data_IF_948017069086
#
_entry.id   IF_948017069086
#
_cell.length_a   1.000
_cell.length_b   1.000
_cell.length_c   1.000
_cell.angle_alpha   90.00
_cell.angle_beta   90.00
_cell.angle_gamma   90.00
#
_symmetry.space_group_name_H-M   'P 1'
#
loop_
_entity.id
_entity.type
_entity.pdbx_description
1 polymer ?
#
# COMPACT_ATOMS: atom_id res chain seq x y z
N UNK A 1 38.74 -38.71 -3.74
CA UNK A 1 37.27 -38.35 -4.04
C UNK A 1 36.39 -37.78 -3.19
N UNK A 2 36.92 -36.68 -2.39
CA UNK A 2 36.15 -36.13 -1.44
C UNK A 2 34.84 -36.01 -1.53
N UNK A 3 33.56 -36.67 -0.88
CA UNK A 3 32.11 -36.93 -1.04
C UNK A 3 32.06 -34.92 -0.47
N UNK A 4 31.45 -33.86 -0.80
CA UNK A 4 31.33 -32.95 -0.27
C UNK A 4 29.47 -33.04 0.58
N UNK A 5 30.13 -33.05 1.83
CA UNK A 5 29.11 -33.91 2.61
C UNK A 5 28.25 -32.08 2.66
N UNK A 6 27.10 -31.65 2.00
CA UNK A 6 25.92 -30.75 2.23
C UNK A 6 25.14 -31.34 3.08
N UNK A 7 25.55 -30.81 4.22
CA UNK A 7 24.94 -30.56 5.56
C UNK A 7 23.48 -29.69 5.36
N UNK A 8 22.54 -30.34 5.08
CA UNK A 8 21.01 -30.39 5.00
C UNK A 8 20.49 -29.53 6.16
N UNK A 9 21.16 -27.90 6.17
CA UNK A 9 20.57 -26.93 7.42
C UNK A 9 19.28 -26.66 6.90
N UNK A 10 18.45 -27.32 7.94
CA UNK A 10 16.84 -27.18 8.33
C UNK A 10 16.79 -26.01 8.51
N UNK A 11 16.50 -25.13 6.86
CA UNK A 11 16.28 -23.55 7.21
C UNK A 11 14.69 -23.49 7.53
N UNK A 12 15.24 -22.77 9.16
CA UNK A 12 13.83 -22.05 9.18
C UNK A 12 13.30 -21.02 8.67
N UNK A 13 11.78 -22.23 8.34
CA UNK A 13 11.13 -21.40 6.71
C UNK A 13 9.93 -20.66 7.79
N UNK A 14 9.60 -18.98 7.86
CA UNK A 14 8.29 -18.46 8.53
C UNK A 14 6.59 -19.66 8.25
N UNK A 15 6.42 -19.99 9.32
CA UNK A 15 5.14 -20.85 9.42
C UNK A 15 4.39 -20.30 7.82
N UNK A 16 4.24 -19.04 7.07
CA UNK A 16 3.55 -18.65 6.14
C UNK A 16 4.40 -18.40 4.81
N UNK A 17 4.18 -18.75 3.94
CA UNK A 17 4.81 -17.87 2.67
C UNK A 17 4.67 -16.49 2.67
N UNK A 18 5.81 -15.48 2.38
CA UNK A 18 4.68 -14.10 2.49
C UNK A 18 3.79 -13.98 1.40
N UNK A 19 2.45 -13.15 1.50
CA UNK A 19 1.71 -12.92 0.04
C UNK A 19 2.38 -12.44 -1.18
N UNK A 20 2.27 -13.14 -2.13
CA UNK A 20 2.62 -13.08 -3.29
C UNK A 20 1.97 -11.48 -3.80
N UNK A 21 1.20 -10.48 -3.46
CA UNK A 21 0.73 -9.44 -4.19
C UNK A 21 1.40 -8.46 -3.98
N UNK A 22 2.86 -8.25 -3.46
CA UNK A 22 3.78 -7.13 -3.65
C UNK A 22 3.00 -5.85 -3.67
N UNK A 23 1.76 -5.88 -2.79
CA UNK A 23 1.16 -4.40 -2.46
C UNK A 23 -0.02 -3.82 -3.47
N UNK A 24 0.00 -4.47 -4.66
CA UNK A 24 -0.83 -5.07 -5.42
C UNK A 24 -2.40 -5.01 -4.71
N UNK A 25 -2.62 -4.66 -4.39
CA UNK A 25 -4.01 -4.41 -3.67
C UNK A 25 -4.95 -2.90 -4.24
N UNK A 26 -6.66 -3.38 -4.48
CA UNK A 26 -7.32 -2.26 -5.28
C UNK A 26 -7.52 -1.41 -4.13
N UNK A 27 -7.18 -1.40 -2.62
CA UNK A 27 -7.59 -0.57 -1.47
C UNK A 27 -6.19 0.35 -1.83
N UNK A 28 -4.99 0.04 -1.84
CA UNK A 28 -3.79 0.35 -1.86
C UNK A 28 -3.54 1.18 -3.10
N UNK A 29 -3.51 0.56 -3.93
CA UNK A 29 -3.66 1.57 -5.35
C UNK A 29 -4.84 2.50 -5.34
N UNK A 30 -6.27 2.43 -4.88
CA UNK A 30 -6.64 3.70 -4.56
C UNK A 30 -6.24 4.46 -4.17
N UNK A 31 -5.85 4.31 -2.45
CA UNK A 31 -5.53 4.98 -1.52
C UNK A 31 -3.95 5.94 -2.24
N UNK A 32 -3.60 5.47 -3.22
CA UNK A 32 -1.88 5.73 -3.64
C UNK A 32 -2.45 6.80 -4.66
N UNK A 33 -3.26 6.54 -5.44
CA UNK A 33 -3.31 7.47 -6.62
C UNK A 33 -4.23 8.43 -6.34
N UNK A 34 -4.89 8.83 -5.18
CA UNK A 34 -5.72 9.48 -4.76
C UNK A 34 -5.21 10.78 -3.73
N UNK A 35 -4.13 9.82 -2.97
CA UNK A 35 -3.76 11.02 -2.49
C UNK A 35 -2.46 11.83 -3.23
N UNK A 36 -2.20 11.06 -3.97
CA UNK A 36 -0.96 11.39 -5.52
C UNK A 36 -1.48 12.91 -6.17
N UNK A 37 -2.89 12.53 -6.48
CA UNK A 37 -3.80 13.98 -7.12
C UNK A 37 -3.63 14.41 -6.39
N UNK A 38 -4.56 14.99 -4.58
CA UNK A 38 -4.89 15.86 -3.63
C UNK A 38 -3.18 16.47 -3.54
N UNK A 39 -2.06 15.89 -3.38
CA UNK A 39 -0.80 16.49 -2.89
C UNK A 39 -0.58 16.99 -4.53
N UNK A 40 -1.02 16.21 -5.59
CA UNK A 40 -0.36 17.61 -6.44
C UNK A 40 -1.54 18.42 -6.99
N UNK A 41 -2.73 18.79 -6.60
CA UNK A 41 -3.56 19.79 -6.76
C UNK A 41 -3.33 20.88 -5.38
N UNK A 42 -2.78 20.18 -4.44
CA UNK A 42 -2.46 21.33 -3.02
C UNK A 42 -1.18 22.02 -3.67
N UNK A 43 -0.43 21.30 -3.78
CA UNK A 43 1.30 22.02 -4.31
C UNK A 43 0.81 23.00 -5.54
N UNK A 44 0.11 23.05 -6.43
CA UNK A 44 -0.89 23.49 -7.60
C UNK A 44 -1.06 24.88 -6.66
N UNK A 45 -1.84 24.52 -6.20
CA UNK A 45 -2.42 25.70 -5.54
C UNK A 45 -1.44 25.94 -4.43
N UNK A 46 -0.39 26.21 -3.77
CA UNK A 46 0.72 27.17 -2.76
C UNK A 46 1.27 27.29 -3.85
N UNK A 47 2.23 26.59 -5.09
CA UNK A 47 2.57 27.60 -6.14
C UNK A 47 2.01 28.47 -6.69
N UNK A 48 0.48 28.80 -6.81
CA UNK A 48 0.27 29.82 -7.76
C UNK A 48 -0.64 31.04 -6.95
N UNK A 49 -0.29 30.55 -5.54
CA UNK A 49 -0.82 31.74 -4.36
C UNK A 49 -2.42 30.99 -3.92
N UNK A 50 -3.13 30.27 -4.43
CA UNK A 50 -4.16 30.37 -4.32
C UNK A 50 -4.98 29.22 -2.96
N UNK A 51 -5.17 29.78 -1.97
CA UNK A 51 -5.25 29.36 -1.19
C UNK A 51 -6.46 27.80 -1.06
N UNK A 52 -7.67 28.19 -1.98
CA UNK A 52 -8.63 27.65 -1.77
C UNK A 52 -8.12 26.37 -2.39
N UNK A 53 -7.52 26.52 -3.48
CA UNK A 53 -6.94 25.22 -4.25
C UNK A 53 -6.50 24.16 -3.26
N UNK A 54 -5.59 24.22 -2.27
CA UNK A 54 -4.53 24.12 -1.40
C UNK A 54 -5.88 22.97 -0.64
N UNK A 55 -6.83 23.93 -0.15
CA UNK A 55 -7.94 22.75 0.50
C UNK A 55 -8.95 21.98 -0.08
N UNK A 56 -8.92 22.26 -1.60
CA UNK A 56 -9.41 21.35 -2.62
C UNK A 56 -8.61 20.05 -2.47
N UNK A 57 -7.10 20.12 -2.79
CA UNK A 57 -6.48 19.20 -2.80
C UNK A 57 -6.33 18.49 -1.23
N UNK A 58 -6.20 18.80 -0.51
CA UNK A 58 -6.65 18.53 1.26
C UNK A 58 -7.79 17.85 1.44
N UNK A 59 -9.41 18.00 0.58
CA UNK A 59 -10.31 17.18 0.56
C UNK A 59 -10.23 15.79 -0.24
N UNK A 60 -9.09 15.79 -1.25
CA UNK A 60 -9.15 15.06 -2.30
C UNK A 60 -8.19 13.82 -1.17
N UNK A 61 -7.41 14.42 -0.58
CA UNK A 61 -6.65 13.25 0.58
C UNK A 61 -7.10 12.54 1.55
N UNK A 62 -8.39 13.47 1.72
CA UNK A 62 -9.35 12.61 3.08
C UNK A 62 -10.37 11.67 2.28
N UNK A 63 -10.70 12.38 1.03
CA UNK A 63 -11.65 11.54 0.25
C UNK A 63 -10.67 9.92 0.04
N UNK A 64 -9.67 9.66 -0.40
CA UNK A 64 -8.74 8.87 -0.91
C UNK A 64 -8.44 7.92 0.45
N UNK A 65 -8.37 8.25 1.51
CA UNK A 65 -7.88 7.91 2.85
C UNK A 65 -9.34 6.72 2.96
N UNK A 66 -10.57 7.93 3.22
CA UNK A 66 -11.56 7.19 3.55
C UNK A 66 -12.03 5.99 2.82
N UNK A 67 -12.15 6.29 1.76
CA UNK A 67 -12.26 5.03 0.59
C UNK A 67 -11.12 4.17 0.57
N UNK A 68 -10.24 4.24 0.91
CA UNK A 68 -9.17 3.64 0.79
C UNK A 68 -9.52 2.45 2.28
N UNK A 69 -9.63 3.08 3.32
CA UNK A 69 -10.43 2.29 4.38
C UNK A 69 -11.61 1.21 4.30
N UNK A 70 -12.38 2.04 3.63
CA UNK A 70 -13.94 1.24 2.92
C UNK A 70 -13.53 0.11 2.37
N UNK A 71 -12.56 0.49 1.18
CA UNK A 71 -12.05 -0.60 0.56
C UNK A 71 -11.70 -2.11 0.92
N UNK A 72 -10.56 -1.46 1.76
CA UNK A 72 -9.75 -2.71 2.64
C UNK A 72 -10.41 -3.00 3.65
N UNK A 73 -12.00 -2.57 4.08
CA UNK A 73 -13.03 -3.04 4.94
C UNK A 73 -13.85 -4.43 4.26
N UNK A 74 -14.02 -3.67 3.40
CA UNK A 74 -14.75 -4.70 2.00
C UNK A 74 -14.16 -6.12 1.95
N UNK A 75 -12.35 -5.96 2.20
CA UNK A 75 -11.79 -7.41 1.68
C UNK A 75 -10.54 -6.81 0.28
N UNK A 76 -11.28 -5.95 -0.55
CA UNK A 76 -10.26 -5.26 -1.25
C UNK A 76 -8.62 -5.01 -0.74
N UNK A 77 -8.44 -5.00 0.33
CA UNK A 77 -6.72 -4.84 1.11
C UNK A 77 -5.94 -6.19 0.93
N UNK A 78 -4.88 -6.13 1.54
CA UNK A 78 -4.34 -7.28 1.86
C UNK A 78 -4.63 -8.16 2.56
N UNK A 79 -4.92 -9.19 2.06
CA UNK A 79 -5.58 -10.58 3.12
C UNK A 79 -4.53 -10.64 4.07
N UNK A 80 -4.97 -11.20 5.66
CA UNK A 80 -4.20 -11.58 6.60
C UNK A 80 -3.76 -12.87 6.53
N UNK A 81 -2.25 -13.07 6.29
CA UNK A 81 -1.92 -14.73 6.45
C UNK A 81 -2.21 -15.19 7.58
N UNK A 82 -3.20 -16.67 7.22
CA UNK A 82 -3.84 -17.39 8.34
C UNK A 82 -2.79 -18.41 8.38
N UNK A 83 -1.84 -18.42 9.58
CA UNK A 83 -1.08 -19.26 9.91
C UNK A 83 -1.54 -20.68 9.87
N UNK A 84 -1.91 -21.59 8.93
CA UNK A 84 -2.17 -23.27 8.58
C UNK A 84 -0.84 -24.00 8.20
#
# INVERSE_FOLDING_TARGET
MAENQQTTEIAYLPPAAPPTNHGHTVAAWFTMIGIMVGALVAAIGVVVAAVWLFWVGMGVVAVALVGGLVLRNMGYGQKKQDAR
#
